data_IF_304814721445
#
_entry.id   IF_304814721445
#
_cell.length_a   1.000
_cell.length_b   1.000
_cell.length_c   1.000
_cell.angle_alpha   90.00
_cell.angle_beta   90.00
_cell.angle_gamma   90.00
#
_symmetry.space_group_name_H-M   'P 1'
#
loop_
_entity.id
_entity.type
_entity.pdbx_description
1 polymer ?
#
# COMPACT_ATOMS: atom_id res chain seq x y z
N UNK A 1 69.01 -22.49 10.44
CA UNK A 1 67.25 -21.73 10.87
C UNK A 1 66.97 -21.59 9.38
N UNK A 2 65.48 -22.14 10.04
CA UNK A 2 64.20 -22.18 8.77
C UNK A 2 63.55 -20.77 8.49
N UNK A 3 63.77 -20.88 7.40
CA UNK A 3 63.05 -19.35 6.13
C UNK A 3 61.62 -20.22 6.42
N UNK A 4 60.54 -19.59 6.85
CA UNK A 4 59.27 -19.72 6.88
C UNK A 4 58.57 -18.91 5.73
N UNK A 5 58.81 -19.01 4.13
CA UNK A 5 58.08 -18.07 3.53
C UNK A 5 56.72 -17.92 3.44
N UNK A 6 56.26 -16.55 4.23
CA UNK A 6 54.61 -16.43 4.42
C UNK A 6 54.50 -15.66 2.58
N UNK A 7 54.00 -16.86 2.24
CA UNK A 7 53.48 -16.63 0.88
C UNK A 7 52.16 -15.62 1.18
N UNK A 8 52.06 -14.43 0.84
CA UNK A 8 50.90 -13.64 1.20
C UNK A 8 49.70 -14.56 -0.44
N UNK A 9 48.70 -14.65 0.03
CA UNK A 9 47.72 -15.37 -0.80
C UNK A 9 46.96 -14.07 -1.77
N UNK A 10 47.91 -13.86 -2.30
CA UNK A 10 47.73 -12.53 -3.41
C UNK A 10 46.42 -12.38 -4.14
N UNK A 11 46.03 -14.08 -4.66
CA UNK A 11 45.07 -14.15 -5.43
C UNK A 11 43.93 -13.43 -5.62
N UNK A 12 43.90 -12.09 -4.02
CA UNK A 12 42.69 -11.37 -4.47
C UNK A 12 43.42 -9.94 -5.23
N UNK A 13 44.39 -10.15 -5.17
CA UNK A 13 45.24 -8.68 -6.33
C UNK A 13 44.89 -8.67 -7.90
N UNK A 14 44.60 -9.84 -8.49
CA UNK A 14 44.79 -10.11 -9.89
C UNK A 14 43.48 -8.95 -10.35
N UNK A 15 43.96 -8.17 -11.07
CA UNK A 15 43.18 -7.83 -11.88
C UNK A 15 42.00 -7.82 -11.99
N UNK A 16 41.31 -8.37 -12.12
CA UNK A 16 40.12 -9.59 -12.08
C UNK A 16 39.22 -9.09 -11.57
N UNK A 17 39.05 -9.01 -10.14
CA UNK A 17 38.36 -8.64 -9.01
C UNK A 17 38.51 -6.97 -8.39
N UNK A 18 37.20 -6.74 -8.40
CA UNK A 18 37.07 -5.20 -7.93
C UNK A 18 35.98 -5.48 -6.65
N UNK A 19 36.40 -4.83 -5.30
CA UNK A 19 35.67 -4.92 -4.01
C UNK A 19 34.62 -3.73 -4.32
N UNK A 20 33.25 -4.47 -3.80
CA UNK A 20 32.12 -3.19 -4.10
C UNK A 20 31.26 -3.40 -2.72
N UNK A 21 31.12 -2.76 -2.23
CA UNK A 21 29.61 -2.87 -1.08
C UNK A 21 28.32 -2.74 -1.81
N UNK A 22 27.89 -3.69 -1.20
CA UNK A 22 26.31 -4.66 -1.78
C UNK A 22 25.35 -4.85 -1.07
N UNK A 23 24.20 -4.27 -0.84
CA UNK A 23 23.39 -3.79 -0.39
C UNK A 23 21.98 -3.90 -0.76
N UNK A 24 21.12 -4.32 -0.47
CA UNK A 24 19.34 -4.23 -0.75
C UNK A 24 18.98 -3.09 -0.48
N UNK A 25 17.78 -1.96 -0.82
CA UNK A 25 17.31 -1.07 -0.65
C UNK A 25 15.42 -1.76 -0.71
N UNK A 26 14.58 -1.96 0.31
CA UNK A 26 13.44 -2.32 0.43
C UNK A 26 12.08 -0.67 0.57
N UNK A 27 11.69 -0.76 -0.59
CA UNK A 27 10.08 0.02 -0.04
C UNK A 27 9.42 -0.44 -0.54
N UNK A 28 8.08 0.01 0.41
CA UNK A 28 6.81 -0.51 -0.65
C UNK A 28 5.79 0.56 -0.73
N UNK A 29 4.83 0.64 -1.23
CA UNK A 29 4.11 2.17 -1.58
C UNK A 29 2.87 1.17 -2.26
N UNK A 30 1.48 2.03 -1.43
CA UNK A 30 0.22 1.76 -2.26
C UNK A 30 -0.01 2.63 -3.24
N UNK A 31 0.38 3.71 -3.71
CA UNK A 31 0.48 4.23 -4.87
C UNK A 31 -0.01 3.89 -6.16
N UNK A 32 0.31 2.82 -6.33
CA UNK A 32 0.20 2.13 -7.49
C UNK A 32 -0.96 1.28 -7.39
N UNK A 33 -2.09 0.94 -5.89
CA UNK A 33 -3.39 0.33 -6.68
C UNK A 33 -4.22 1.53 -7.29
N UNK A 34 -4.29 1.38 -8.52
CA UNK A 34 -5.10 2.25 -9.30
C UNK A 34 -6.54 2.29 -8.60
N UNK A 35 -7.03 3.21 -8.82
CA UNK A 35 -7.95 4.25 -8.50
C UNK A 35 -9.27 3.33 -8.96
N UNK A 36 -9.96 1.90 -8.09
CA UNK A 36 -10.26 1.15 -9.15
C UNK A 36 -11.75 1.76 -9.14
N UNK A 37 -12.44 2.59 -8.86
CA UNK A 37 -13.46 3.89 -8.78
C UNK A 37 -13.23 4.45 -9.58
N UNK A 38 -13.59 4.80 -10.99
CA UNK A 38 -13.16 5.37 -12.14
C UNK A 38 -14.53 6.61 -11.60
N UNK A 39 -16.24 5.90 -10.48
CA UNK A 39 -16.81 6.61 -10.20
C UNK A 39 -16.00 7.73 -8.62
N UNK A 40 -15.22 8.77 -9.41
CA UNK A 40 -15.01 9.34 -7.85
C UNK A 40 -16.45 9.96 -6.80
N UNK A 41 -16.54 9.56 -5.56
CA UNK A 41 -16.99 10.26 -4.75
C UNK A 41 -17.95 11.22 -5.14
N UNK A 42 -18.71 11.62 -5.17
CA UNK A 42 -19.18 13.20 -6.00
C UNK A 42 -19.40 13.96 -4.62
N UNK A 43 -19.49 15.27 -4.79
CA UNK A 43 -19.58 16.27 -3.88
C UNK A 43 -21.38 15.91 -3.66
N UNK A 44 -22.11 15.47 -4.23
CA UNK A 44 -23.66 15.46 -3.51
C UNK A 44 -23.75 14.43 -3.00
N UNK A 45 -22.76 13.25 -3.54
CA UNK A 45 -22.40 11.84 -2.43
C UNK A 45 -22.15 12.30 -1.31
N UNK A 46 -21.48 13.04 -0.79
CA UNK A 46 -20.67 13.89 -0.12
C UNK A 46 -21.74 14.60 1.09
N UNK A 47 -22.62 15.49 0.35
CA UNK A 47 -23.55 16.10 1.26
C UNK A 47 -24.56 15.22 1.20
N UNK A 48 -24.39 14.36 1.10
CA UNK A 48 -26.40 13.34 1.28
C UNK A 48 -25.90 12.70 2.60
N UNK A 49 -23.81 12.31 2.62
CA UNK A 49 -23.59 11.41 3.41
C UNK A 49 -23.86 12.12 4.63
N UNK A 50 -23.31 13.88 4.73
CA UNK A 50 -22.94 14.47 5.45
C UNK A 50 -24.48 15.13 6.50
N UNK A 51 -25.38 15.10 5.71
CA UNK A 51 -26.75 15.03 6.26
C UNK A 51 -27.60 13.81 6.88
N UNK A 52 -26.88 12.18 6.21
CA UNK A 52 -27.54 11.53 7.06
C UNK A 52 -26.69 10.82 8.06
N UNK A 53 -25.28 11.42 7.93
CA UNK A 53 -24.62 10.93 9.40
C UNK A 53 -25.07 12.22 10.07
N UNK A 54 -25.11 13.49 10.01
CA UNK A 54 -25.78 14.62 11.27
C UNK A 54 -27.15 13.76 11.66
N UNK A 55 -27.51 13.49 10.52
CA UNK A 55 -29.41 13.16 11.62
C UNK A 55 -28.54 11.94 12.70
N UNK A 56 -27.86 10.61 12.17
CA UNK A 56 -27.56 9.50 12.59
C UNK A 56 -27.37 10.04 14.57
N UNK A 57 -26.01 10.76 14.11
CA UNK A 57 -25.23 11.45 15.43
C UNK A 57 -26.14 11.69 16.31
N UNK A 58 -27.45 12.71 15.71
CA UNK A 58 -28.05 13.33 16.70
C UNK A 58 -29.05 12.09 17.28
N UNK A 59 -29.24 10.57 17.23
CA UNK A 59 -29.58 9.81 17.49
C UNK A 59 -31.34 8.90 16.96
N UNK A 60 -30.91 9.47 15.41
CA UNK A 60 -32.03 9.48 14.78
C UNK A 60 -31.93 7.94 14.07
N UNK A 61 -32.59 6.99 14.55
CA UNK A 61 -33.02 5.44 13.74
C UNK A 61 -33.10 5.45 12.60
N UNK A 62 -31.97 4.46 11.31
CA UNK A 62 -32.38 4.40 9.67
C UNK A 62 -33.35 4.50 9.36
N UNK A 63 -34.38 4.10 9.75
CA UNK A 63 -35.96 4.24 9.12
C UNK A 63 -36.68 5.77 9.43
N UNK A 64 -36.52 6.39 10.39
CA UNK A 64 -36.81 7.47 10.73
C UNK A 64 -36.07 8.66 9.70
N UNK A 65 -34.55 8.61 9.69
CA UNK A 65 -33.85 9.44 8.62
C UNK A 65 -34.09 9.11 6.93
N UNK A 66 -34.37 7.60 6.83
CA UNK A 66 -35.16 7.30 5.21
C UNK A 66 -37.00 7.87 5.05
N UNK A 67 -37.25 7.88 5.91
CA UNK A 67 -38.58 9.12 5.76
C UNK A 67 -38.56 10.27 5.51
N UNK A 68 -37.20 11.28 6.92
CA UNK A 68 -36.79 12.48 6.87
C UNK A 68 -36.31 13.04 5.49
N UNK A 69 -35.73 12.18 5.14
CA UNK A 69 -35.27 12.34 3.45
C UNK A 69 -36.47 12.23 2.38
N UNK A 70 -37.27 11.38 2.33
CA UNK A 70 -38.13 11.27 1.73
C UNK A 70 -39.10 12.48 1.62
N UNK A 71 -39.60 12.59 2.72
CA UNK A 71 -40.33 13.67 2.93
C UNK A 71 -39.90 15.39 2.76
N UNK A 72 -38.16 15.72 3.21
CA UNK A 72 -37.54 16.56 2.11
C UNK A 72 -37.81 16.61 0.67
N UNK A 73 -37.96 15.67 0.07
CA UNK A 73 -37.64 14.97 -1.11
C UNK A 73 -36.68 14.77 -1.73
N UNK A 74 -35.51 14.38 -1.39
CA UNK A 74 -34.03 13.82 -1.62
C UNK A 74 -34.87 12.70 -1.99
N UNK A 75 -33.93 12.36 -3.41
CA UNK A 75 -33.99 10.97 -3.90
C UNK A 75 -32.06 10.46 -3.75
N UNK A 76 -32.24 9.18 -3.57
CA UNK A 76 -31.14 8.41 -4.11
C UNK A 76 -30.95 8.42 -5.33
N UNK A 77 -29.07 8.88 -5.66
CA UNK A 77 -28.55 8.89 -7.04
C UNK A 77 -29.24 8.27 -8.13
N UNK A 78 -29.76 7.14 -7.86
CA UNK A 78 -30.70 6.28 -8.91
C UNK A 78 -32.30 7.20 -9.39
N UNK A 79 -32.66 8.05 -8.05
CA UNK A 79 -34.04 8.30 -8.26
C UNK A 79 -35.03 8.04 -7.53
N UNK A 80 -34.51 6.94 -6.70
CA UNK A 80 -35.36 6.06 -6.02
C UNK A 80 -35.58 6.66 -4.55
N UNK A 81 -36.79 6.19 -3.84
CA UNK A 81 -36.82 7.11 -2.70
C UNK A 81 -36.13 6.10 -1.70
N UNK A 82 -35.86 6.15 -0.14
CA UNK A 82 -34.70 6.04 0.75
C UNK A 82 -35.51 5.16 1.50
N UNK A 83 -35.10 4.24 1.85
CA UNK A 83 -35.09 2.96 2.48
C UNK A 83 -33.83 3.10 3.67
N UNK A 84 -34.23 2.48 4.89
CA UNK A 84 -33.58 2.03 6.16
C UNK A 84 -31.93 1.32 5.74
N UNK A 85 -32.16 0.15 4.69
CA UNK A 85 -30.79 -0.13 4.15
C UNK A 85 -30.17 0.42 3.40
N UNK A 86 -30.82 1.35 2.67
CA UNK A 86 -30.11 2.68 1.47
C UNK A 86 -29.47 3.31 2.26
N UNK A 87 -30.03 3.93 3.56
CA UNK A 87 -29.55 4.79 4.33
C UNK A 87 -28.11 4.45 4.92
N UNK A 88 -28.21 2.98 5.89
CA UNK A 88 -27.03 2.49 6.36
C UNK A 88 -26.16 2.11 5.26
N UNK A 89 -26.39 1.93 4.03
CA UNK A 89 -25.21 1.31 2.73
C UNK A 89 -24.77 2.72 2.25
N UNK A 90 -25.26 3.73 2.51
CA UNK A 90 -24.08 5.32 2.25
C UNK A 90 -23.62 5.40 3.33
N UNK A 91 -23.40 5.29 4.83
CA UNK A 91 -22.63 5.60 5.98
C UNK A 91 -21.54 4.19 5.65
N UNK A 92 -21.73 3.07 5.28
CA UNK A 92 -20.71 2.14 4.94
C UNK A 92 -20.29 2.06 4.28
N UNK A 93 -19.95 2.49 3.02
CA UNK A 93 -19.68 2.78 1.97
C UNK A 93 -18.62 3.81 1.80
N UNK A 94 -18.86 5.10 2.58
CA UNK A 94 -18.10 6.33 3.06
C UNK A 94 -16.76 5.48 3.75
N UNK A 95 -17.15 5.10 5.06
CA UNK A 95 -16.16 4.45 5.82
C UNK A 95 -15.06 3.22 5.08
N UNK A 96 -16.23 2.92 4.11
CA UNK A 96 -14.68 1.98 3.44
C UNK A 96 -13.78 2.30 2.71
N UNK A 97 -14.28 3.70 1.79
CA UNK A 97 -13.75 4.68 1.32
C UNK A 97 -12.86 5.36 1.81
N UNK A 98 -13.56 6.15 3.03
CA UNK A 98 -11.97 6.26 3.97
C UNK A 98 -10.66 5.50 4.50
N UNK A 99 -11.14 4.00 4.65
CA UNK A 99 -10.13 2.80 4.82
C UNK A 99 -9.56 3.03 3.54
N UNK A 100 -9.77 2.64 2.79
CA UNK A 100 -9.05 2.83 1.21
C UNK A 100 -8.12 3.93 1.29
N UNK A 101 -8.57 5.06 1.36
CA UNK A 101 -7.51 6.41 1.30
C UNK A 101 -6.18 6.25 2.36
N UNK A 102 -6.86 5.92 3.29
CA UNK A 102 -5.88 6.25 4.34
C UNK A 102 -4.91 4.79 4.50
N UNK A 103 -5.09 3.61 3.72
CA UNK A 103 -4.40 2.42 3.24
C UNK A 103 -3.32 2.75 2.32
N UNK A 104 -3.90 3.75 1.08
CA UNK A 104 -2.70 4.65 -0.22
C UNK A 104 -2.13 4.88 0.42
N UNK A 105 -2.28 6.03 1.49
CA UNK A 105 -1.58 7.06 1.87
C UNK A 105 -0.20 6.27 2.87
N UNK A 106 -0.63 5.18 3.07
CA UNK A 106 0.91 4.45 3.70
C UNK A 106 1.77 3.94 3.03
N UNK A 107 2.61 4.42 2.98
CA UNK A 107 4.60 3.90 2.74
C UNK A 107 5.05 3.59 3.71
N UNK A 108 5.66 2.60 3.50
CA UNK A 108 6.74 1.61 4.24
C UNK A 108 7.97 2.39 4.67
N UNK A 109 8.64 2.58 5.66
CA UNK A 109 10.16 3.08 5.36
C UNK A 109 11.06 2.72 4.84
N UNK A 110 11.88 3.51 4.27
CA UNK A 110 13.12 2.84 3.66
C UNK A 110 13.61 1.54 4.69
N UNK A 111 13.85 0.34 4.16
CA UNK A 111 14.47 -0.70 5.15
C UNK A 111 15.35 -1.07 3.92
N UNK A 112 16.90 -1.22 4.59
CA UNK A 112 18.67 -1.34 4.28
C UNK A 112 18.47 -2.71 4.62
N UNK A 113 19.13 -3.43 3.59
CA UNK A 113 19.39 -5.05 3.91
C UNK A 113 20.43 -4.76 4.58
N UNK A 114 21.15 -6.21 4.89
CA UNK A 114 22.62 -6.20 5.41
C UNK A 114 23.74 -5.61 4.25
N UNK A 115 24.70 -4.76 4.79
CA UNK A 115 25.54 -4.34 4.12
C UNK A 115 26.89 -5.33 3.78
N UNK A 116 27.20 -5.68 2.85
CA UNK A 116 28.73 -6.76 2.98
C UNK A 116 29.86 -5.90 2.16
N UNK A 117 30.50 -6.60 2.15
CA UNK A 117 31.80 -6.15 0.90
C UNK A 117 32.11 -7.36 0.26
N UNK A 118 31.98 -7.45 -0.91
CA UNK A 118 32.10 -8.65 -1.73
C UNK A 118 32.96 -8.01 -2.83
N UNK A 119 34.38 -9.05 -3.22
CA UNK A 119 34.73 -9.48 -4.47
C UNK A 119 34.31 -9.52 -5.39
N UNK A 120 33.44 -8.85 -6.86
CA UNK A 120 33.44 -9.66 -7.91
C UNK A 120 34.22 -9.07 -8.65
N UNK A 121 34.04 -9.68 -9.85
CA UNK A 121 34.46 -10.04 -11.40
C UNK A 121 34.17 -9.08 -12.13
N UNK A 122 34.81 -8.39 -12.97
CA UNK A 122 34.01 -7.18 -14.16
C UNK A 122 33.02 -8.01 -14.83
N UNK A 123 32.19 -7.42 -14.82
CA UNK A 123 30.41 -8.34 -15.07
C UNK A 123 29.64 -9.21 -14.63
N UNK A 124 30.20 -9.67 -13.20
CA UNK A 124 29.52 -10.43 -12.56
C UNK A 124 28.58 -9.39 -11.96
N UNK A 125 27.26 -10.47 -11.29
CA UNK A 125 26.40 -9.30 -10.91
C UNK A 125 26.18 -10.21 -9.37
N UNK A 126 26.18 -9.00 -8.16
CA UNK A 126 25.66 -9.67 -6.72
C UNK A 126 24.37 -10.36 -6.82
N UNK A 127 24.36 -11.39 -6.20
CA UNK A 127 23.01 -12.18 -6.46
C UNK A 127 22.72 -11.57 -4.83
N UNK A 128 21.63 -11.29 -5.15
CA UNK A 128 20.43 -10.86 -3.62
C UNK A 128 19.75 -11.73 -3.01
N UNK A 129 19.81 -12.10 -1.97
CA UNK A 129 19.78 -13.28 -0.89
C UNK A 129 18.14 -13.30 -0.78
N UNK A 130 16.96 -12.24 -0.98
CA UNK A 130 16.00 -12.26 -0.53
C UNK A 130 15.34 -12.64 -2.37
N UNK A 131 16.12 -12.61 -2.84
CA UNK A 131 15.43 -13.31 -4.17
C UNK A 131 15.19 -14.68 -4.51
N UNK A 132 16.12 -15.26 -3.59
CA UNK A 132 16.05 -16.87 -3.43
C UNK A 132 14.93 -17.21 -2.43
N UNK A 133 14.29 -16.46 -1.77
CA UNK A 133 13.12 -16.42 -0.69
C UNK A 133 11.76 -16.70 -1.38
N UNK A 134 11.24 -15.80 -2.52
CA UNK A 134 10.29 -15.45 -3.34
C UNK A 134 10.23 -16.13 -4.41
N UNK A 135 11.62 -17.02 -4.50
CA UNK A 135 11.63 -17.67 -6.03
C UNK A 135 11.38 -19.15 -6.16
N UNK A 136 10.26 -19.72 -5.75
CA UNK A 136 9.64 -20.63 -5.78
C UNK A 136 8.26 -21.08 -5.22
N UNK A 137 7.21 -20.20 -5.67
CA UNK A 137 5.68 -20.94 -5.98
C UNK A 137 5.82 -20.80 -7.19
N UNK A 138 6.42 -22.06 -7.90
CA UNK A 138 5.88 -23.42 -9.19
C UNK A 138 4.56 -23.15 -9.07
N UNK A 139 3.95 -22.99 -10.27
CA UNK A 139 2.57 -22.94 -11.14
C UNK A 139 2.72 -24.43 -11.43
#
# INVERSE_FOLDING_TARGET
MSYSRVVSKSDYFSGEYSQYLCFSVFCSTNKLVSDRNKHLWSEEQQKTHDLIKSLHDSGMGYRKISHHLNEQGIKTPKGNLWGGNNVHSVLKRNRERLQRLETQKQESKLEYGKMELVWLREGELWKNPRKEIFGETNV
#
